data_IF_121146744294
#
_entry.id   IF_121146744294
#
_cell.length_a   1.000
_cell.length_b   1.000
_cell.length_c   1.000
_cell.angle_alpha   90.00
_cell.angle_beta   90.00
_cell.angle_gamma   90.00
#
_symmetry.space_group_name_H-M   'P 1'
#
loop_
_entity.id
_entity.type
_entity.pdbx_description
1 polymer ?
#
# COMPACT_ATOMS: atom_id res chain seq x y z
N UNK A 1 -15.44 2.40 -32.47
CA UNK A 1 -14.12 3.07 -31.69
C UNK A 1 -14.07 4.66 -31.78
N UNK A 2 -15.23 4.78 -32.62
CA UNK A 2 -15.09 6.22 -33.02
C UNK A 2 -15.45 7.78 -31.19
N UNK A 3 -16.11 6.91 -30.53
CA UNK A 3 -16.25 7.25 -28.96
C UNK A 3 -14.66 7.43 -28.07
N UNK A 4 -13.95 6.92 -28.26
CA UNK A 4 -12.57 6.32 -27.60
C UNK A 4 -11.64 8.02 -27.70
N UNK A 5 -11.86 8.61 -26.69
CA UNK A 5 -11.01 9.62 -26.83
C UNK A 5 -9.80 9.37 -25.96
N UNK A 6 -8.30 10.24 -27.04
CA UNK A 6 -6.89 9.92 -26.87
C UNK A 6 -6.58 10.23 -25.38
N UNK A 7 -6.55 9.20 -24.70
CA UNK A 7 -6.05 9.68 -23.06
C UNK A 7 -4.89 10.99 -23.28
N UNK A 8 -4.76 11.66 -21.93
CA UNK A 8 -4.14 12.55 -22.43
C UNK A 8 -2.53 11.81 -22.07
N UNK A 9 -1.03 11.73 -21.99
CA UNK A 9 0.22 12.07 -21.94
C UNK A 9 0.40 11.06 -20.11
N UNK A 10 0.70 10.09 -19.77
CA UNK A 10 1.01 9.43 -18.74
C UNK A 10 2.19 10.47 -18.27
N UNK A 11 1.13 11.23 -16.67
CA UNK A 11 2.21 12.32 -16.08
C UNK A 11 3.40 12.04 -15.49
N UNK A 12 3.96 10.54 -15.38
CA UNK A 12 5.21 10.04 -15.04
C UNK A 12 6.17 9.71 -15.62
N UNK A 13 5.48 8.59 -16.44
CA UNK A 13 6.29 9.06 -17.60
C UNK A 13 6.74 9.71 -19.10
N UNK A 14 5.51 10.56 -19.08
CA UNK A 14 5.75 12.54 -20.20
C UNK A 14 7.03 12.70 -19.13
N UNK A 15 6.94 12.91 -17.63
CA UNK A 15 8.17 13.22 -17.38
C UNK A 15 9.55 13.12 -17.77
N UNK A 16 9.65 11.58 -17.44
CA UNK A 16 11.18 10.39 -18.03
C UNK A 16 11.63 11.04 -19.18
N UNK A 17 10.62 11.90 -20.05
CA UNK A 17 10.71 12.00 -21.64
C UNK A 17 11.25 13.62 -21.55
N UNK A 18 10.95 13.90 -20.64
CA UNK A 18 11.11 15.74 -20.77
C UNK A 18 13.00 15.91 -20.09
N UNK A 19 12.83 14.80 -18.60
CA UNK A 19 14.37 14.92 -18.11
C UNK A 19 15.31 14.67 -19.04
N UNK A 20 14.86 13.22 -19.95
CA UNK A 20 15.50 12.65 -21.01
C UNK A 20 16.54 13.92 -21.85
N UNK A 21 15.34 14.89 -22.45
CA UNK A 21 15.50 15.64 -23.21
C UNK A 21 15.98 17.06 -22.71
N UNK A 22 15.96 17.15 -21.49
CA UNK A 22 17.11 18.14 -20.84
C UNK A 22 18.53 18.03 -20.76
N UNK A 23 19.03 19.35 -21.60
CA UNK A 23 20.43 19.30 -21.45
C UNK A 23 21.31 19.65 -20.22
N UNK A 24 20.60 20.01 -19.29
CA UNK A 24 21.06 20.81 -17.79
C UNK A 24 21.95 19.52 -17.14
N UNK A 25 23.16 19.71 -16.78
CA UNK A 25 24.23 18.73 -15.98
C UNK A 25 23.71 18.48 -14.60
N UNK A 26 22.96 19.39 -14.02
CA UNK A 26 22.49 19.67 -12.58
C UNK A 26 21.37 19.11 -12.49
N UNK A 27 20.70 18.53 -13.63
CA UNK A 27 19.27 17.91 -13.40
C UNK A 27 19.05 16.97 -12.74
N UNK A 28 18.27 16.53 -12.05
CA UNK A 28 17.72 14.76 -11.15
C UNK A 28 16.80 14.70 -11.44
N UNK A 29 16.44 13.22 -11.71
CA UNK A 29 15.02 12.73 -11.89
C UNK A 29 14.45 12.59 -10.60
N UNK A 30 13.36 13.15 -10.14
CA UNK A 30 12.59 13.02 -9.30
C UNK A 30 10.78 12.52 -9.72
N UNK A 31 10.91 12.02 -10.80
CA UNK A 31 9.67 11.58 -11.45
C UNK A 31 9.37 10.20 -11.78
N UNK A 32 9.96 9.27 -11.06
CA UNK A 32 9.71 7.62 -10.66
C UNK A 32 10.50 7.72 -9.27
N UNK A 33 9.66 6.95 -7.96
CA UNK A 33 9.94 6.64 -6.82
C UNK A 33 10.44 5.39 -7.24
N UNK A 34 11.70 5.43 -7.30
CA UNK A 34 13.16 4.33 -7.12
C UNK A 34 13.60 4.35 -5.96
N UNK A 35 14.59 3.27 -5.49
CA UNK A 35 15.46 3.05 -4.43
C UNK A 35 16.55 3.20 -5.19
N UNK A 36 17.40 4.14 -4.89
CA UNK A 36 19.19 4.94 -5.17
C UNK A 36 20.07 4.75 -3.85
N UNK A 37 21.14 3.85 -4.26
CA UNK A 37 22.18 3.87 -3.20
C UNK A 37 23.04 5.13 -2.81
N UNK A 38 23.68 5.15 -2.69
CA UNK A 38 24.38 6.61 -1.89
C UNK A 38 25.25 7.06 -3.46
N UNK A 39 25.26 6.12 -4.59
CA UNK A 39 26.36 6.45 -5.94
C UNK A 39 24.86 6.83 -6.58
N UNK A 40 23.32 6.87 -6.38
CA UNK A 40 22.71 7.06 -7.16
C UNK A 40 22.41 5.97 -8.10
N UNK A 41 22.51 4.49 -7.76
CA UNK A 41 22.26 3.46 -8.39
C UNK A 41 21.36 2.98 -8.16
N UNK A 42 20.63 2.32 -8.95
CA UNK A 42 19.56 1.02 -8.96
C UNK A 42 20.47 0.16 -8.11
N UNK A 43 20.03 -0.28 -6.68
CA UNK A 43 21.05 -1.57 -6.31
C UNK A 43 20.19 -3.01 -6.81
N UNK A 44 21.01 -3.84 -7.12
CA UNK A 44 20.79 -5.47 -7.36
C UNK A 44 20.29 -6.14 -6.12
N UNK A 45 19.37 -6.40 -5.23
CA UNK A 45 19.05 -6.71 -4.00
C UNK A 45 19.79 -7.95 -3.81
N UNK A 46 20.68 -8.43 -3.01
CA UNK A 46 21.41 -9.93 -3.14
C UNK A 46 20.26 -11.04 -2.79
N UNK A 47 19.20 -10.25 -1.92
CA UNK A 47 18.15 -12.21 -1.29
C UNK A 47 17.30 -11.92 -2.95
N UNK A 48 17.30 -11.16 -3.90
CA UNK A 48 16.58 -11.13 -5.17
C UNK A 48 17.78 -11.94 -6.21
N UNK A 49 18.74 -12.01 -6.27
CA UNK A 49 19.33 -12.43 -6.79
C UNK A 49 20.12 -13.91 -6.58
N UNK A 50 19.91 -14.21 -5.06
CA UNK A 50 20.07 -15.63 -4.28
C UNK A 50 18.67 -16.19 -4.67
N UNK A 51 17.24 -15.78 -5.11
CA UNK A 51 16.15 -15.73 -4.96
C UNK A 51 16.07 -16.72 -6.57
N UNK A 52 16.45 -15.76 -7.73
CA UNK A 52 16.88 -16.27 -9.18
C UNK A 52 17.82 -17.26 -9.37
N UNK A 53 18.81 -17.01 -8.61
CA UNK A 53 19.72 -18.11 -8.39
C UNK A 53 18.89 -19.50 -8.47
N UNK A 54 18.59 -19.53 -7.06
CA UNK A 54 17.83 -21.01 -6.84
C UNK A 54 16.56 -21.66 -8.09
N UNK A 55 15.89 -20.50 -8.49
CA UNK A 55 14.70 -20.51 -9.73
C UNK A 55 15.28 -21.46 -10.44
N UNK A 56 16.71 -20.46 -10.85
CA UNK A 56 17.17 -21.11 -12.21
C UNK A 56 17.77 -23.10 -12.04
N UNK A 57 18.44 -22.94 -10.83
CA UNK A 57 18.73 -24.40 -10.40
C UNK A 57 17.60 -25.16 -10.36
N UNK A 58 16.35 -24.94 -9.91
CA UNK A 58 15.47 -25.81 -9.48
C UNK A 58 14.10 -25.34 -10.55
N UNK A 59 14.37 -25.35 -11.91
CA UNK A 59 13.23 -25.34 -12.80
C UNK A 59 11.85 -26.29 -12.57
N UNK A 60 11.01 -25.60 -12.45
CA UNK A 60 9.53 -25.86 -12.41
C UNK A 60 8.65 -25.80 -13.44
N UNK A 61 8.10 -26.34 -13.84
CA UNK A 61 6.76 -26.48 -14.61
C UNK A 61 5.60 -25.50 -14.34
N UNK A 62 5.35 -24.24 -15.23
CA UNK A 62 4.30 -23.14 -14.91
C UNK A 62 2.95 -23.27 -15.56
N UNK A 63 2.04 -24.44 -15.08
CA UNK A 63 0.76 -24.24 -14.86
C UNK A 63 0.14 -23.24 -14.39
N UNK A 64 -1.55 -23.51 -14.52
CA UNK A 64 -2.32 -22.68 -13.64
C UNK A 64 -2.16 -22.81 -11.86
N UNK A 65 -1.78 -21.60 -11.43
CA UNK A 65 -2.25 -21.69 -9.59
C UNK A 65 -3.39 -22.18 -9.43
N UNK A 66 -3.38 -22.14 -7.86
CA UNK A 66 -4.44 -22.13 -7.31
C UNK A 66 -5.55 -20.94 -6.99
N UNK A 67 -6.66 -21.18 -7.06
CA UNK A 67 -7.32 -19.57 -7.29
C UNK A 67 -6.72 -18.47 -5.90
N UNK A 68 -6.17 -19.20 -5.02
CA UNK A 68 -5.26 -18.25 -4.09
C UNK A 68 -4.21 -18.09 -3.63
N UNK A 69 -3.24 -18.43 -4.99
CA UNK A 69 -2.10 -18.77 -5.52
C UNK A 69 -1.29 -20.21 -4.85
N UNK A 70 0.39 -19.68 -4.72
CA UNK A 70 1.07 -20.25 -4.25
C UNK A 70 1.24 -20.56 -2.60
N UNK A 71 0.58 -21.68 -1.95
CA UNK A 71 0.22 -21.62 -1.13
C UNK A 71 1.99 -21.26 0.20
N UNK A 72 2.75 -21.75 -0.64
CA UNK A 72 4.49 -21.66 -0.16
C UNK A 72 4.40 -20.07 0.32
N UNK A 73 4.62 -19.10 -0.89
CA UNK A 73 4.26 -17.57 -0.45
C UNK A 73 3.09 -17.08 0.03
N UNK A 74 1.91 -17.64 -0.10
CA UNK A 74 1.08 -17.16 1.12
C UNK A 74 1.35 -16.86 2.72
N UNK A 75 1.92 -18.32 3.05
CA UNK A 75 2.58 -18.85 4.46
C UNK A 75 3.86 -17.72 4.50
N UNK A 76 4.62 -17.76 3.65
CA UNK A 76 6.12 -16.48 4.01
C UNK A 76 5.84 -15.18 4.13
N UNK A 77 4.98 -15.10 3.58
CA UNK A 77 4.24 -13.82 3.31
C UNK A 77 3.43 -13.30 4.92
N UNK A 78 2.47 -14.18 5.36
CA UNK A 78 2.02 -14.56 6.80
C UNK A 78 2.98 -14.02 8.06
N UNK A 79 4.22 -15.42 7.46
CA UNK A 79 5.56 -15.11 8.96
C UNK A 79 5.76 -14.12 8.08
N UNK A 80 6.36 -13.18 7.34
CA UNK A 80 6.83 -11.84 7.16
C UNK A 80 5.98 -10.79 7.94
N UNK A 81 4.67 -10.63 7.63
CA UNK A 81 3.74 -9.71 7.92
C UNK A 81 2.96 -9.48 9.14
N UNK A 82 2.92 -11.01 10.40
CA UNK A 82 2.16 -11.34 11.02
C UNK A 82 3.54 -12.05 12.13
N UNK A 83 4.69 -12.12 11.60
CA UNK A 83 5.61 -13.04 12.59
C UNK A 83 5.31 -14.72 12.12
N UNK A 84 6.90 -15.39 12.48
CA UNK A 84 6.39 -16.92 12.27
C UNK A 84 5.22 -17.26 13.26
N UNK A 85 5.14 -16.97 14.76
CA UNK A 85 4.63 -17.15 16.09
C UNK A 85 2.96 -16.88 16.01
N UNK A 86 2.66 -15.98 14.79
CA UNK A 86 1.45 -15.26 15.26
C UNK A 86 0.32 -16.20 15.53
N UNK A 87 -0.39 -16.04 16.73
CA UNK A 87 -1.37 -16.51 16.97
C UNK A 87 -2.69 -16.72 16.21
N UNK A 88 -2.65 -15.77 15.90
CA UNK A 88 -3.78 -15.15 14.32
C UNK A 88 -3.97 -16.21 13.41
N UNK A 89 -2.35 -16.72 12.50
CA UNK A 89 -1.76 -17.12 11.71
C UNK A 89 -2.38 -18.70 12.17
N UNK A 90 -1.40 -19.11 13.39
CA UNK A 90 -2.05 -20.40 14.00
C UNK A 90 -3.96 -21.15 14.14
N UNK A 91 -4.31 -19.71 14.49
CA UNK A 91 -5.94 -20.07 14.84
C UNK A 91 -6.37 -19.97 13.27
N UNK A 92 -5.74 -19.77 12.38
CA UNK A 92 -6.44 -19.78 10.77
C UNK A 92 -7.61 -18.05 10.56
N UNK A 93 -6.98 -17.10 11.17
CA UNK A 93 -7.86 -16.14 11.39
C UNK A 93 -7.34 -14.90 9.73
N UNK A 94 -5.91 -15.46 9.44
CA UNK A 94 -5.72 -14.67 8.20
C UNK A 94 -6.00 -15.16 7.27
N UNK A 95 -6.75 -14.58 6.25
CA UNK A 95 -6.98 -14.92 5.14
C UNK A 95 -5.71 -14.42 3.98
N UNK A 96 -5.02 -15.40 2.94
CA UNK A 96 -4.27 -14.07 2.00
C UNK A 96 -4.06 -15.11 0.73
N UNK A 97 -4.00 -14.25 -0.35
CA UNK A 97 -4.51 -14.57 -1.70
C UNK A 97 -3.34 -13.80 -2.65
N UNK A 98 -2.58 -14.68 -3.51
CA UNK A 98 -1.48 -13.66 -4.17
C UNK A 98 -2.08 -13.21 -5.30
N UNK A 99 -1.73 -12.20 -5.60
CA UNK A 99 -2.36 -11.48 -6.77
C UNK A 99 -0.86 -10.72 -8.15
N UNK A 100 -1.67 -9.82 -8.76
CA UNK A 100 -0.77 -9.25 -9.86
C UNK A 100 -0.69 -8.39 -9.64
N UNK A 101 0.66 -8.37 -8.55
CA UNK A 101 1.21 -7.31 -7.85
C UNK A 101 0.38 -6.60 -6.79
N UNK A 102 0.79 -5.33 -6.18
CA UNK A 102 -0.41 -4.47 -5.50
C UNK A 102 -1.51 -4.04 -5.98
N UNK A 103 -1.32 -3.35 -7.43
CA UNK A 103 -2.34 -2.82 -7.83
C UNK A 103 -3.45 -3.96 -8.09
N UNK A 104 -3.02 -5.01 -8.42
CA UNK A 104 -3.95 -6.11 -8.44
C UNK A 104 -4.08 -6.91 -7.14
N UNK A 105 -3.55 -6.47 -5.88
CA UNK A 105 -3.87 -6.85 -4.75
C UNK A 105 -5.06 -5.63 -4.40
N UNK A 106 -4.69 -4.60 -4.52
CA UNK A 106 -5.81 -3.10 -4.09
C UNK A 106 -6.50 -3.36 -4.87
N UNK A 107 -6.91 -3.61 -6.08
CA UNK A 107 -8.13 -4.08 -6.81
C UNK A 107 -9.12 -4.91 -6.31
N UNK A 108 -8.68 -6.07 -5.98
CA UNK A 108 -9.36 -7.59 -5.67
C UNK A 108 -9.47 -7.22 -4.65
N UNK A 109 -8.76 -6.11 -3.32
CA UNK A 109 -9.48 -6.00 -2.02
C UNK A 109 -10.97 -4.81 -2.23
N UNK A 110 -10.70 -4.51 -3.17
CA UNK A 110 -11.45 -3.08 -3.38
C UNK A 110 -13.21 -4.11 -4.08
N UNK A 111 -13.16 -4.70 -4.85
CA UNK A 111 -14.10 -5.48 -5.66
C UNK A 111 -14.72 -6.39 -4.29
N UNK A 112 -13.96 -6.80 -3.55
CA UNK A 112 -14.61 -7.85 -2.48
C UNK A 112 -15.16 -6.56 -1.90
N UNK A 113 -14.79 -5.68 -1.27
CA UNK A 113 -16.05 -4.73 0.03
C UNK A 113 -16.92 -4.01 -0.62
N UNK A 114 -16.43 -4.10 -1.87
CA UNK A 114 -17.75 -3.37 -2.79
C UNK A 114 -18.85 -4.71 -2.64
N UNK A 115 -18.68 -6.18 -2.85
CA UNK A 115 -19.51 -7.08 -3.09
C UNK A 115 -19.99 -7.20 -1.52
N UNK A 116 -19.61 -6.94 -0.13
CA UNK A 116 -20.28 -7.38 1.24
C UNK A 116 -20.57 -5.89 1.64
N UNK A 117 -19.81 -4.41 1.19
CA UNK A 117 -20.77 -3.33 1.56
C UNK A 117 -20.69 -2.31 0.09
N UNK A 118 -21.43 -2.55 -0.20
CA UNK A 118 -21.46 -1.81 -1.91
C UNK A 118 -22.01 -0.08 -1.54
N UNK A 119 -22.39 0.34 -0.19
CA UNK A 119 -22.67 1.88 0.01
C UNK A 119 -21.62 2.28 1.02
N UNK A 120 -20.37 1.86 1.34
CA UNK A 120 -19.42 2.24 1.66
C UNK A 120 -18.83 3.52 0.66
N UNK A 121 -18.22 4.53 1.56
CA UNK A 121 -17.77 5.55 1.18
C UNK A 121 -15.93 4.77 1.46
N UNK A 122 -15.38 5.35 0.20
CA UNK A 122 -13.67 5.11 0.64
C UNK A 122 -13.12 6.70 0.72
N UNK A 123 -12.30 6.60 2.10
CA UNK A 123 -11.54 7.90 2.25
C UNK A 123 -9.52 7.46 2.10
N UNK A 124 -9.08 8.25 1.34
CA UNK A 124 -7.66 8.05 1.05
C UNK A 124 -7.15 9.26 1.52
N UNK A 125 -5.63 9.19 1.53
CA UNK A 125 -4.56 10.75 2.28
C UNK A 125 -4.81 11.52 1.10
N UNK A 126 -4.71 12.82 1.41
CA UNK A 126 -4.16 13.58 0.70
C UNK A 126 -3.34 14.68 1.17
N UNK A 127 -1.98 14.57 -0.23
CA UNK A 127 -1.71 13.66 -0.94
C UNK A 127 -2.15 12.04 -0.89
N UNK A 128 -2.45 11.04 -2.15
CA UNK A 128 -2.22 9.93 -2.36
C UNK A 128 -1.41 9.37 -3.41
N UNK A 129 -0.85 7.90 -3.05
CA UNK A 129 -0.93 7.58 -4.41
C UNK A 129 -2.34 7.38 -5.60
N UNK A 130 -1.68 7.93 -6.96
CA UNK A 130 -2.71 8.47 -7.49
C UNK A 130 -3.37 7.07 -8.06
N UNK A 131 -3.23 6.15 -8.09
CA UNK A 131 -3.80 4.49 -8.54
C UNK A 131 -5.13 4.13 -7.07
N UNK A 132 -4.80 4.54 -6.07
CA UNK A 132 -5.94 4.33 -4.55
C UNK A 132 -7.14 4.69 -5.82
N UNK A 133 -7.28 6.08 -5.89
CA UNK A 133 -8.50 6.99 -5.99
C UNK A 133 -8.95 5.90 -7.40
N UNK A 134 -8.35 5.49 -8.33
CA UNK A 134 -8.70 5.02 -9.71
C UNK A 134 -8.77 3.76 -9.45
N UNK A 135 -8.46 3.08 -8.61
CA UNK A 135 -9.06 1.74 -8.08
C UNK A 135 -9.97 1.50 -7.23
N UNK A 136 -10.10 2.41 -6.11
CA UNK A 136 -11.68 2.32 -5.97
C UNK A 136 -12.78 2.99 -6.79
N UNK A 137 -12.46 3.77 -7.52
CA UNK A 137 -13.63 4.10 -8.03
C UNK A 137 -13.88 3.60 -9.44
N UNK A 138 -13.07 2.88 -9.67
CA UNK A 138 -13.27 1.28 -10.87
C UNK A 138 -14.05 0.65 -10.24
N UNK A 139 -14.01 0.00 -8.75
CA UNK A 139 -14.63 -0.49 -8.19
C UNK A 139 -16.05 -0.17 -7.87
N UNK A 140 -16.28 1.05 -8.13
CA UNK A 140 -17.82 1.63 -8.13
C UNK A 140 -18.17 2.16 -6.71
N UNK A 141 -16.96 2.90 -6.02
CA UNK A 141 -17.07 3.33 -4.70
C UNK A 141 -17.06 4.86 -4.87
N UNK A 142 -17.31 6.08 -4.17
CA UNK A 142 -16.97 7.21 -4.11
C UNK A 142 -15.71 7.18 -3.22
N UNK A 143 -14.99 8.38 -3.68
CA UNK A 143 -14.09 8.11 -2.92
C UNK A 143 -13.75 9.90 -2.37
N UNK A 144 -13.29 10.20 -1.35
CA UNK A 144 -13.41 11.29 -0.63
C UNK A 144 -11.48 11.20 -0.07
N UNK A 145 -11.27 12.28 0.19
CA UNK A 145 -9.54 12.58 0.72
C UNK A 145 -9.95 13.01 2.26
N UNK A 146 -9.20 12.31 3.18
CA UNK A 146 -8.84 13.37 4.54
C UNK A 146 -7.17 14.20 4.24
N UNK A 147 -7.63 15.17 5.38
CA UNK A 147 -5.92 15.47 5.24
C UNK A 147 -4.61 14.47 6.10
N UNK A 148 -3.40 15.01 5.48
CA UNK A 148 -2.57 13.80 5.40
C UNK A 148 -1.24 14.95 5.64
N UNK A 149 -0.98 15.41 4.60
CA UNK A 149 0.32 16.19 4.85
C UNK A 149 -0.04 18.27 4.91
N UNK A 150 0.96 18.61 5.39
CA UNK A 150 1.03 19.75 5.69
C UNK A 150 2.06 20.24 5.08
N UNK A 151 1.95 21.18 4.31
CA UNK A 151 3.17 21.48 3.31
C UNK A 151 4.23 22.88 4.67
N UNK A 152 3.15 23.28 5.38
CA UNK A 152 4.04 24.37 6.46
C UNK A 152 5.39 23.34 7.29
N UNK A 153 4.54 22.47 7.85
CA UNK A 153 5.51 22.13 8.94
C UNK A 153 6.26 21.02 8.08
N UNK A 154 6.11 20.47 6.87
CA UNK A 154 6.63 19.68 5.88
C UNK A 154 6.36 18.16 6.44
N UNK A 155 5.31 18.14 7.64
CA UNK A 155 5.07 17.03 7.99
C UNK A 155 3.33 16.21 7.91
N UNK A 156 3.64 14.76 8.91
CA UNK A 156 1.57 14.91 8.79
C UNK A 156 0.95 16.32 9.71
N UNK A 157 0.09 16.30 8.93
CA UNK A 157 -1.20 17.06 9.27
C UNK A 157 -2.42 15.81 10.17
N UNK A 158 -1.26 15.54 11.56
CA UNK A 158 -2.31 14.35 12.27
C UNK A 158 -3.77 14.90 12.80
N UNK A 159 -3.55 16.02 13.51
CA UNK A 159 -4.84 16.84 14.03
C UNK A 159 -5.79 16.87 12.73
N UNK A 160 -5.51 17.00 11.82
CA UNK A 160 -6.40 17.12 10.42
C UNK A 160 -6.73 15.49 9.92
N UNK A 161 -6.39 14.66 10.02
CA UNK A 161 -6.56 12.98 9.85
C UNK A 161 -7.38 12.82 10.98
N UNK A 162 -6.69 12.39 12.36
CA UNK A 162 -7.54 11.89 13.00
C UNK A 162 -8.96 12.53 13.35
N UNK A 163 -9.06 13.95 12.81
CA UNK A 163 -10.24 14.78 13.28
C UNK A 163 -11.36 13.87 12.18
N UNK A 164 -10.64 13.70 10.98
CA UNK A 164 -11.65 13.66 9.70
C UNK A 164 -12.48 11.96 10.01
N UNK A 165 -10.94 10.88 10.65
CA UNK A 165 -11.58 9.28 10.69
C UNK A 165 -12.75 9.45 12.08
N UNK A 166 -12.42 10.34 13.16
CA UNK A 166 -13.40 10.55 14.19
C UNK A 166 -14.94 10.86 13.55
N UNK A 167 -14.96 11.63 12.26
CA UNK A 167 -16.18 12.26 11.92
C UNK A 167 -16.89 11.25 10.76
N UNK A 168 -15.93 10.10 10.31
CA UNK A 168 -16.31 9.28 9.13
C UNK A 168 -17.43 8.50 10.03
N UNK A 169 -18.70 8.19 8.48
CA UNK A 169 -19.68 7.27 8.87
C UNK A 169 -19.07 6.07 9.50
N UNK A 170 -19.70 5.34 10.26
CA UNK A 170 -19.60 3.73 9.95
C UNK A 170 -19.69 3.10 9.26
N UNK A 171 -18.62 2.35 8.82
CA UNK A 171 -18.44 0.86 7.45
C UNK A 171 -17.90 1.93 6.22
N UNK A 172 -16.96 3.24 6.66
CA UNK A 172 -16.27 3.96 6.22
C UNK A 172 -15.15 3.21 5.90
N UNK A 173 -14.36 3.19 4.82
CA UNK A 173 -13.07 2.33 4.02
C UNK A 173 -12.17 3.25 4.29
N UNK A 174 -11.28 2.68 4.82
CA UNK A 174 -9.91 4.31 4.83
C UNK A 174 -8.46 3.47 4.72
N UNK A 175 -7.93 3.90 3.69
CA UNK A 175 -7.12 3.90 3.25
C UNK A 175 -5.82 3.93 3.44
N UNK A 176 -4.81 2.93 3.84
CA UNK A 176 -4.03 3.81 4.83
C UNK A 176 -2.38 3.20 4.53
N UNK A 177 -1.38 4.00 4.27
CA UNK A 177 0.24 3.53 4.13
C UNK A 177 0.23 2.82 5.31
N UNK A 178 0.59 1.96 4.87
CA UNK A 178 1.16 1.41 6.78
C UNK A 178 2.82 1.54 6.82
N UNK A 179 3.83 2.01 5.93
CA UNK A 179 4.64 2.44 5.87
C UNK A 179 5.54 3.47 4.83
N UNK A 180 6.41 4.06 4.69
CA UNK A 180 6.69 4.83 3.70
C UNK A 180 5.80 5.27 2.60
N UNK A 181 4.73 6.55 3.34
CA UNK A 181 4.00 7.30 2.84
C UNK A 181 3.83 7.45 1.19
N UNK A 182 3.57 7.33 0.33
CA UNK A 182 3.30 7.54 -1.15
C UNK A 182 2.63 8.62 -1.57
N UNK A 183 2.85 10.15 -2.09
CA UNK A 183 4.57 10.47 -1.93
C UNK A 183 4.94 11.13 -1.08
N UNK A 184 4.40 11.44 0.03
CA UNK A 184 5.11 12.29 1.03
C UNK A 184 6.55 11.88 1.62
N UNK A 185 6.73 10.71 1.76
CA UNK A 185 7.86 9.60 2.72
C UNK A 185 7.50 10.51 4.22
N UNK A 186 6.54 10.86 4.78
CA UNK A 186 6.29 10.99 5.91
C UNK A 186 5.06 10.33 6.85
N UNK A 187 5.89 9.66 7.36
CA UNK A 187 4.95 8.64 8.13
C UNK A 187 4.47 8.94 9.65
N UNK A 188 3.52 8.37 9.91
CA UNK A 188 2.90 8.32 11.29
C UNK A 188 3.61 7.71 12.55
N UNK A 189 4.35 8.37 13.67
CA UNK A 189 4.84 7.47 14.98
C UNK A 189 4.00 6.30 15.08
N UNK A 190 4.84 5.57 16.23
CA UNK A 190 3.82 4.51 16.97
C UNK A 190 2.48 5.00 17.52
N UNK A 191 2.65 6.24 18.38
CA UNK A 191 2.07 6.45 19.41
C UNK A 191 0.65 6.77 18.73
N UNK A 192 0.91 7.75 17.02
CA UNK A 192 -0.14 8.29 16.68
C UNK A 192 -0.75 7.21 15.95
N UNK A 193 -0.09 5.92 15.56
CA UNK A 193 -0.93 4.79 14.84
C UNK A 193 -1.71 4.26 15.76
N UNK A 194 -1.01 4.29 17.46
CA UNK A 194 -1.99 3.21 18.15
C UNK A 194 -3.64 4.43 18.31
N UNK A 195 -3.14 5.81 18.16
CA UNK A 195 -4.75 6.70 17.93
C UNK A 195 -5.72 6.10 16.86
N UNK A 196 -4.78 5.95 15.64
CA UNK A 196 -5.55 5.93 14.48
C UNK A 196 -6.58 4.56 14.68
N UNK A 197 -5.54 3.58 14.96
CA UNK A 197 -6.10 2.13 15.75
C UNK A 197 -7.51 2.19 16.82
N UNK A 198 -7.39 3.07 17.23
CA UNK A 198 -8.79 3.53 18.34
C UNK A 198 -9.61 4.15 17.43
N UNK A 199 -9.48 5.43 16.89
CA UNK A 199 -10.47 6.00 15.87
C UNK A 199 -10.87 5.17 15.20
N UNK A 200 -10.14 3.76 14.52
CA UNK A 200 -10.51 2.86 13.56
C UNK A 200 -11.75 1.95 14.02
N UNK A 201 -11.39 1.91 15.54
CA UNK A 201 -12.00 0.85 16.54
C UNK A 201 -13.93 1.03 16.66
N UNK A 202 -13.38 2.87 17.32
CA UNK A 202 -14.12 3.46 17.87
C UNK A 202 -15.43 3.79 16.86
N UNK A 203 -15.42 4.19 15.68
CA UNK A 203 -15.72 4.37 14.52
C UNK A 203 -16.66 3.03 13.52
N UNK A 204 -16.02 1.96 14.30
CA UNK A 204 -16.19 1.06 13.33
C UNK A 204 -15.93 1.09 11.95
N UNK A 205 -14.66 1.59 11.59
CA UNK A 205 -14.80 1.92 10.05
C UNK A 205 -13.78 0.58 9.64
N UNK A 206 -13.57 0.61 8.30
CA UNK A 206 -12.67 -1.04 7.70
C UNK A 206 -11.51 0.35 7.51
N UNK A 207 -10.52 -0.67 7.83
CA UNK A 207 -9.15 -0.49 7.65
C UNK A 207 -8.43 -1.10 6.47
N UNK A 208 -8.09 -0.18 5.21
CA UNK A 208 -7.27 -1.07 4.55
C UNK A 208 -5.74 -0.27 4.17
N UNK A 209 -4.59 -1.13 4.52
CA UNK A 209 -3.58 -1.07 4.97
C UNK A 209 -2.70 -1.42 3.51
N UNK A 210 -2.60 -0.71 2.81
CA UNK A 210 -1.25 -0.59 1.61
C UNK A 210 0.31 -0.18 1.86
N UNK A 211 1.08 -1.65 2.34
CA UNK A 211 2.24 -1.34 2.78
C UNK A 211 3.22 -2.57 1.68
N UNK A 212 3.70 -1.59 0.89
CA UNK A 212 4.17 -1.55 -0.85
C UNK A 212 6.07 -1.64 -0.65
N UNK A 213 6.44 -1.23 1.11
CA UNK A 213 7.99 -0.67 1.21
C UNK A 213 8.19 -1.43 2.52
N UNK A 214 7.66 -2.03 2.99
CA UNK A 214 8.31 -3.15 4.20
C UNK A 214 9.81 -3.34 4.35
N UNK A 215 10.32 -2.41 5.49
CA UNK A 215 12.05 -2.81 4.89
C UNK A 215 12.46 -1.79 4.78
N UNK A 216 11.85 -0.88 3.83
CA UNK A 216 12.87 0.27 3.63
C UNK A 216 12.49 1.84 4.36
N UNK A 217 11.79 1.81 5.02
CA UNK A 217 11.13 2.72 6.50
C UNK A 217 12.78 3.01 7.38
N UNK A 218 12.33 2.16 8.48
CA UNK A 218 13.01 1.95 9.85
C UNK A 218 13.54 0.76 9.70
N UNK A 219 12.70 -0.17 9.23
CA UNK A 219 13.07 -1.84 8.96
C UNK A 219 12.08 -2.75 9.16
N UNK A 220 12.21 -4.16 8.53
CA UNK A 220 10.88 -5.17 8.24
C UNK A 220 10.26 -4.95 9.60
N UNK A 221 10.66 -5.13 10.86
CA UNK A 221 9.95 -5.11 11.98
C UNK A 221 9.03 -4.12 12.42
N UNK A 222 9.72 -3.04 12.20
CA UNK A 222 8.94 -1.44 12.90
C UNK A 222 7.98 -0.96 11.64
N UNK A 223 8.59 -1.40 10.48
CA UNK A 223 7.11 -1.06 9.26
C UNK A 223 6.11 -1.74 8.94
N UNK A 224 6.81 -2.96 9.93
CA UNK A 224 5.12 -4.25 10.08
C UNK A 224 4.58 -3.91 11.19
N UNK A 225 5.28 -3.18 12.59
CA UNK A 225 4.09 -3.12 14.02
C UNK A 225 3.15 -2.30 13.50
N UNK A 226 2.53 -1.47 12.65
CA UNK A 226 1.18 -1.47 12.87
C UNK A 226 -0.01 -2.61 12.27
N UNK A 227 0.44 -3.11 11.37
CA UNK A 227 -0.44 -4.41 11.45
C UNK A 227 -0.69 -5.17 13.31
N UNK A 228 0.62 -5.73 13.64
CA UNK A 228 0.34 -6.15 14.95
C UNK A 228 -0.63 -5.02 15.89
N UNK A 229 -0.55 -3.89 15.81
CA UNK A 229 -1.55 -2.68 16.60
C UNK A 229 -2.76 -2.97 16.22
N UNK A 230 -2.98 -3.05 14.87
CA UNK A 230 -4.50 -3.71 14.49
C UNK A 230 -5.03 -5.17 14.74
N UNK A 231 -4.31 -5.82 14.76
CA UNK A 231 -4.50 -7.41 15.18
C UNK A 231 -4.63 -7.43 16.71
N UNK A 232 -3.80 -6.79 17.65
CA UNK A 232 -4.10 -6.71 19.09
C UNK A 232 -5.08 -6.06 19.04
N UNK A 233 -5.22 -4.60 19.28
CA UNK A 233 -6.90 -4.25 19.12
C UNK A 233 -7.57 -4.93 18.55
N UNK A 234 -8.15 -6.20 17.91
CA UNK A 234 -8.71 -7.14 17.76
C UNK A 234 -9.96 -6.16 16.33
N UNK A 235 -9.61 -5.22 15.54
CA UNK A 235 -9.87 -4.57 14.28
C UNK A 235 -9.82 -5.80 12.98
N UNK A 236 -10.47 -5.49 12.47
CA UNK A 236 -10.85 -6.49 11.18
C UNK A 236 -10.23 -5.55 10.08
N UNK A 237 -9.33 -5.73 9.02
CA UNK A 237 -8.63 -4.90 8.12
C UNK A 237 -8.20 -5.45 7.10
N UNK A 238 -8.08 -5.33 5.92
CA UNK A 238 -7.68 -5.98 4.42
C UNK A 238 -6.22 -5.71 4.41
#
# INVERSE_FOLDING_TARGET
FAAVELAPRDPILGLNEQFASDTNPAKVNLGVGVYYDDDGKLPLLKCVQEAEKLMMEAPKARGYLPIDGIAAYDKAVQGLVFGADSAAVKAGRIATVQALGGTGGLKLGADFIKRINPGAKVLISDPSWENHRALFESAGFKVESYPYYDATSKGVDFAGMLGALNAAPTGTVVVLHACCHNPTGCDLTPAQWAQVVQAVKARDLVAFLDMAYQGFGEGIAEDGAVVQQFLEAGVRFF
#
